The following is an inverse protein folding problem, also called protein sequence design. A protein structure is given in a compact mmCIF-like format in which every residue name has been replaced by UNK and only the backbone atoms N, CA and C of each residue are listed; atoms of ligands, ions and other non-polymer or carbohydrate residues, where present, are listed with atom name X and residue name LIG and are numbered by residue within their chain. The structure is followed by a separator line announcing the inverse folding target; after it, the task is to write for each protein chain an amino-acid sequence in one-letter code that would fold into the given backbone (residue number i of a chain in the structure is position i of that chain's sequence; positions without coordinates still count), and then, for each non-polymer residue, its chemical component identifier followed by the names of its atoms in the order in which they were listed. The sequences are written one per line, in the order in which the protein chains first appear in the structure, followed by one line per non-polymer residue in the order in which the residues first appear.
data_IF_935741038400
#
_entry.id   IF_935741038400
#
_cell.length_a   1.000
_cell.length_b   1.000
_cell.length_c   1.000
_cell.angle_alpha   90.00
_cell.angle_beta   90.00
_cell.angle_gamma   90.00
#
_symmetry.space_group_name_H-M   'P 1'
#
loop_
_entity.id
_entity.type
_entity.pdbx_description
1 polymer ?
#
# COMPACT_ATOMS: atom_id res chain seq x y z
N UNK A 1 41.00 37.54 13.77
CA UNK A 1 40.01 37.72 14.94
C UNK A 1 38.58 36.86 14.56
N UNK A 2 38.41 36.33 13.82
CA UNK A 2 36.87 35.14 13.45
C UNK A 2 37.08 34.60 14.46
N UNK A 3 38.13 33.26 15.06
CA UNK A 3 37.78 32.43 15.58
C UNK A 3 37.72 33.16 17.49
N UNK A 4 38.24 33.38 17.86
CA UNK A 4 37.93 34.16 19.40
C UNK A 4 36.23 34.66 18.80
N UNK A 5 35.93 35.53 18.12
CA UNK A 5 34.51 35.55 18.17
C UNK A 5 33.43 34.27 17.89
N UNK A 6 33.56 33.35 16.77
CA UNK A 6 32.85 32.64 17.37
C UNK A 6 33.19 31.29 18.38
N UNK A 7 34.09 31.31 18.92
CA UNK A 7 34.23 30.63 20.70
C UNK A 7 33.21 31.46 21.31
N UNK A 8 33.41 32.96 21.67
CA UNK A 8 32.69 33.96 22.38
C UNK A 8 31.51 33.83 22.37
N UNK A 9 30.54 33.55 20.88
CA UNK A 9 29.47 33.01 20.45
C UNK A 9 28.56 31.54 21.39
N UNK A 10 29.86 30.81 21.16
CA UNK A 10 29.72 29.21 21.91
C UNK A 10 29.11 29.51 22.95
N UNK A 11 30.28 30.61 23.89
CA UNK A 11 30.20 30.52 25.35
C UNK A 11 28.74 31.29 25.72
N UNK A 12 28.36 32.58 24.97
CA UNK A 12 26.72 33.14 25.29
C UNK A 12 25.85 31.99 25.11
N UNK A 13 26.32 30.71 24.02
CA UNK A 13 25.07 30.01 24.20
C UNK A 13 24.41 29.17 25.18
N UNK A 14 26.05 28.60 25.74
CA UNK A 14 26.12 28.05 27.10
C UNK A 14 25.53 28.91 28.13
N UNK A 15 25.79 30.07 28.05
CA UNK A 15 25.63 30.56 29.45
C UNK A 15 24.08 30.41 28.79
N UNK A 16 23.43 30.86 28.05
CA UNK A 16 21.86 31.04 28.06
C UNK A 16 21.61 29.54 28.35
N UNK A 17 21.91 28.93 28.01
CA UNK A 17 21.35 27.23 28.50
C UNK A 17 21.36 27.19 30.01
N UNK A 18 22.72 27.40 30.86
CA UNK A 18 22.83 27.38 32.53
C UNK A 18 21.84 28.27 32.96
N UNK A 19 21.70 29.58 32.37
CA UNK A 19 20.45 30.66 32.92
C UNK A 19 18.97 30.22 32.49
N UNK A 20 18.90 29.34 31.57
CA UNK A 20 17.55 28.70 31.68
C UNK A 20 17.39 27.66 32.53
N UNK A 21 18.38 26.79 32.57
CA UNK A 21 18.23 25.62 33.82
C UNK A 21 18.21 26.42 35.05
N UNK A 22 18.80 27.45 34.87
CA UNK A 22 18.60 27.81 36.79
C UNK A 22 17.52 28.47 37.14
N UNK A 23 16.63 28.83 36.10
CA UNK A 23 15.26 29.44 36.06
C UNK A 23 14.17 28.29 36.19
N UNK A 24 14.69 27.07 35.99
CA UNK A 24 13.88 25.63 36.64
C UNK A 24 13.05 25.04 35.49
N UNK A 25 14.08 25.73 33.96
CA UNK A 25 13.09 24.99 32.53
C UNK A 25 13.91 23.39 32.46
N UNK A 26 13.37 22.43 32.51
CA UNK A 26 13.80 21.59 32.14
C UNK A 26 14.94 20.96 30.71
N UNK A 27 15.91 20.26 31.09
CA UNK A 27 17.10 20.18 29.62
C UNK A 27 16.78 20.78 28.29
N UNK A 28 15.48 19.95 28.15
CA UNK A 28 15.16 19.91 26.68
C UNK A 28 14.37 21.22 26.15
N UNK A 29 13.74 21.37 27.20
CA UNK A 29 13.20 22.81 26.86
C UNK A 29 13.78 24.43 26.90
N UNK A 30 14.84 24.00 28.14
CA UNK A 30 15.76 24.89 28.11
C UNK A 30 16.39 25.30 27.35
N UNK A 31 17.20 24.43 26.48
CA UNK A 31 17.97 23.92 25.14
C UNK A 31 17.54 24.48 24.00
N UNK A 32 15.94 24.02 23.88
CA UNK A 32 14.93 24.75 22.88
C UNK A 32 15.05 26.45 23.02
N UNK A 33 15.02 27.24 24.25
CA UNK A 33 15.03 28.22 24.18
C UNK A 33 15.62 28.81 24.09
N UNK A 34 17.19 28.45 23.94
CA UNK A 34 18.45 29.10 24.28
C UNK A 34 18.71 29.25 22.71
N UNK A 35 18.42 28.10 22.09
CA UNK A 35 18.51 28.07 20.84
C UNK A 35 17.57 29.19 19.70
N UNK A 36 16.37 29.09 20.55
CA UNK A 36 15.50 30.58 19.49
C UNK A 36 16.08 31.67 19.92
N UNK A 37 16.58 31.91 21.25
CA UNK A 37 17.01 33.50 21.75
C UNK A 37 18.39 33.77 21.20
N UNK A 38 19.04 32.78 20.81
CA UNK A 38 20.65 32.88 20.07
C UNK A 38 20.46 33.18 18.55
N UNK A 39 19.52 32.34 17.83
CA UNK A 39 19.09 32.72 16.67
C UNK A 39 18.39 34.12 16.38
N UNK A 40 17.67 34.52 17.24
CA UNK A 40 17.03 36.21 17.46
C UNK A 40 18.04 37.19 17.68
N UNK A 41 19.20 36.84 18.85
CA UNK A 41 20.10 37.97 19.14
C UNK A 41 21.43 37.86 18.23
N UNK A 42 21.47 36.72 17.17
CA UNK A 42 22.68 36.94 16.03
C UNK A 42 23.67 35.58 16.40
N UNK A 43 23.72 35.17 17.41
CA UNK A 43 24.59 34.27 18.25
C UNK A 43 24.51 33.00 17.55
N UNK A 44 25.73 32.26 16.94
CA UNK A 44 25.40 31.00 16.32
C UNK A 44 24.42 30.66 15.13
N UNK A 45 24.21 31.72 14.43
CA UNK A 45 22.64 32.30 13.74
C UNK A 45 22.56 31.08 12.66
N UNK A 46 23.70 31.24 11.82
CA UNK A 46 23.93 30.65 10.74
C UNK A 46 24.33 28.70 11.16
N UNK A 47 24.53 28.34 12.07
CA UNK A 47 24.77 27.06 12.56
C UNK A 47 23.64 26.20 13.51
N UNK A 48 23.02 27.22 14.03
CA UNK A 48 21.82 27.24 14.99
C UNK A 48 20.43 26.45 13.38
N UNK A 49 20.42 27.47 12.92
CA UNK A 49 19.45 27.50 11.69
C UNK A 49 19.55 26.31 10.53
N UNK A 50 21.19 26.32 10.27
CA UNK A 50 20.99 24.92 9.79
C UNK A 50 20.64 23.75 10.19
N UNK A 51 20.91 23.46 11.19
CA UNK A 51 20.57 22.46 12.22
C UNK A 51 19.56 22.12 12.48
N UNK A 52 19.00 23.12 12.36
CA UNK A 52 17.17 23.58 12.54
C UNK A 52 16.49 22.33 11.38
N UNK A 53 16.68 23.14 10.03
CA UNK A 53 16.43 22.82 8.75
C UNK A 53 16.89 21.59 8.34
N UNK A 54 17.89 20.63 8.65
CA UNK A 54 18.63 19.44 8.54
C UNK A 54 17.75 18.21 9.51
N UNK A 55 17.30 18.97 10.89
CA UNK A 55 16.43 18.17 11.72
C UNK A 55 15.08 17.68 11.28
N UNK A 56 14.57 18.59 10.50
CA UNK A 56 12.93 19.11 10.32
C UNK A 56 13.09 18.29 8.42
N UNK A 57 14.55 18.39 7.81
CA UNK A 57 14.59 17.88 6.18
C UNK A 57 14.57 16.21 6.77
N UNK A 58 14.99 15.90 7.62
CA UNK A 58 15.39 14.20 8.46
C UNK A 58 13.93 13.85 8.62
N UNK A 59 13.09 14.79 9.57
CA UNK A 59 11.58 14.03 10.10
C UNK A 59 10.67 14.01 8.53
N UNK A 60 10.60 15.17 7.94
CA UNK A 60 9.97 15.57 6.95
C UNK A 60 10.51 14.23 5.57
N UNK A 61 11.68 14.20 5.43
CA UNK A 61 11.84 13.03 4.06
C UNK A 61 12.03 11.66 5.26
N UNK A 62 12.06 11.31 6.83
CA UNK A 62 11.63 9.87 7.48
C UNK A 62 11.08 9.54 6.70
N UNK A 63 11.33 7.75 6.00
CA UNK A 63 10.63 6.89 5.56
C UNK A 63 9.58 5.92 6.44
N UNK A 64 8.89 6.53 6.75
CA UNK A 64 7.28 5.66 7.55
C UNK A 64 6.74 4.35 7.03
N UNK A 65 8.32 3.60 7.78
CA UNK A 65 7.98 2.08 7.27
C UNK A 65 6.49 1.24 7.69
N UNK A 66 5.92 1.57 7.96
CA UNK A 66 4.82 1.02 8.89
C UNK A 66 3.66 1.83 8.00
N UNK A 67 3.31 2.96 7.91
CA UNK A 67 2.52 3.76 6.72
C UNK A 67 2.82 2.77 5.21
N UNK A 68 3.70 2.61 5.13
CA UNK A 68 4.17 2.40 3.41
C UNK A 68 3.67 0.34 3.19
N UNK A 69 4.02 -0.03 4.95
CA UNK A 69 3.41 -1.53 5.08
C UNK A 69 2.04 -1.29 4.69
N UNK A 70 1.69 -0.68 5.86
CA UNK A 70 -0.02 -0.40 5.53
C UNK A 70 -0.90 -0.73 4.00
N UNK A 71 0.06 0.20 3.22
CA UNK A 71 -0.68 0.99 1.74
C UNK A 71 -0.15 -0.37 1.27
N UNK A 72 0.54 -1.13 1.27
CA UNK A 72 1.17 -2.43 0.41
C UNK A 72 0.44 -3.57 0.64
N UNK A 73 -0.03 -3.32 1.95
CA UNK A 73 -1.31 -4.52 2.79
C UNK A 73 -2.30 -4.20 2.00
N UNK A 74 -2.80 -3.15 2.08
CA UNK A 74 -4.29 -2.77 1.15
C UNK A 74 -4.03 -3.16 -0.32
N UNK A 75 -3.47 -2.45 -0.60
CA UNK A 75 -2.87 -2.41 -2.08
C UNK A 75 -3.07 -4.27 -2.71
N UNK A 76 -2.41 -4.91 -1.74
CA UNK A 76 -1.97 -6.52 -2.49
C UNK A 76 -3.92 -6.98 -1.75
N UNK A 77 -4.58 -6.55 -0.98
CA UNK A 77 -5.68 -7.53 -0.32
C UNK A 77 -7.12 -6.30 -1.65
N UNK A 78 -6.88 -5.39 -2.41
CA UNK A 78 -8.07 -4.87 -2.84
C UNK A 78 -7.62 -5.83 -4.15
N UNK A 79 -6.24 -5.85 -4.68
CA UNK A 79 -6.31 -6.61 -5.88
C UNK A 79 -6.45 -7.92 -6.00
N UNK A 80 -6.00 -8.70 -4.55
CA UNK A 80 -6.34 -10.23 -4.42
C UNK A 80 -7.79 -10.34 -4.44
N UNK A 81 -8.71 -9.74 -4.08
CA UNK A 81 -10.12 -9.86 -4.41
C UNK A 81 -10.68 -9.25 -5.18
N UNK A 82 -10.06 -8.40 -6.12
CA UNK A 82 -10.87 -7.98 -7.25
C UNK A 82 -10.39 -9.51 -7.88
N UNK A 83 -9.23 -10.00 -8.20
CA UNK A 83 -8.59 -10.94 -9.29
C UNK A 83 -9.59 -12.57 -8.69
N UNK A 84 -10.04 -12.28 -7.23
CA UNK A 84 -11.03 -13.69 -6.98
C UNK A 84 -12.27 -13.36 -7.26
N UNK A 85 -12.97 -12.29 -7.25
CA UNK A 85 -14.04 -12.29 -7.75
C UNK A 85 -14.14 -12.24 -9.52
N UNK A 86 -13.46 -11.86 -10.04
CA UNK A 86 -13.07 -12.30 -11.71
C UNK A 86 -12.92 -13.25 -11.89
N UNK A 87 -12.14 -14.24 -11.58
CA UNK A 87 -11.83 -15.49 -11.96
C UNK A 87 -13.07 -16.19 -11.28
N UNK A 88 -13.65 -16.26 -10.20
CA UNK A 88 -14.76 -16.35 -9.46
C UNK A 88 -15.82 -16.91 -10.74
N UNK A 89 -16.35 -15.48 -10.87
CA UNK A 89 -17.60 -15.52 -12.20
C UNK A 89 -16.94 -15.97 -13.52
N UNK A 90 -15.52 -16.01 -13.89
CA UNK A 90 -15.66 -16.89 -15.41
C UNK A 90 -15.61 -17.80 -15.02
N UNK A 91 -14.96 -18.83 -13.95
CA UNK A 91 -15.60 -20.23 -13.62
C UNK A 91 -16.70 -20.33 -13.71
N UNK A 92 -17.50 -19.37 -12.67
CA UNK A 92 -18.82 -20.16 -12.12
C UNK A 92 -19.57 -19.55 -13.49
N UNK A 93 -19.38 -18.79 -14.61
CA UNK A 93 -20.13 -18.17 -15.93
C UNK A 93 -20.24 -19.48 -16.55
N UNK A 94 -18.70 -20.03 -17.38
CA UNK A 94 -18.55 -21.24 -17.86
C UNK A 94 -19.04 -22.16 -17.44
N UNK A 95 -18.97 -22.67 -16.03
CA UNK A 95 -19.60 -23.99 -15.67
C UNK A 95 -21.37 -23.77 -15.59
N UNK A 96 -21.84 -22.81 -15.53
CA UNK A 96 -23.12 -22.50 -15.96
C UNK A 96 -23.82 -22.90 -17.04
N UNK A 97 -22.64 -22.20 -18.47
CA UNK A 97 -23.21 -22.71 -19.28
C UNK A 97 -22.94 -24.13 -19.66
N UNK A 98 -22.14 -24.84 -19.17
CA UNK A 98 -22.01 -26.33 -19.45
C UNK A 98 -22.93 -26.95 -18.42
N UNK A 99 -23.42 -26.39 -17.37
CA UNK A 99 -24.51 -27.39 -17.33
C UNK A 99 -25.80 -26.89 -17.69
N UNK A 100 -25.84 -25.63 -18.35
CA UNK A 100 -27.08 -25.31 -18.80
C UNK A 100 -27.00 -26.19 -20.41
N UNK A 101 -26.25 -26.17 -21.28
CA UNK A 101 -26.02 -27.17 -22.57
C UNK A 101 -26.06 -28.59 -21.88
N UNK A 102 -25.77 -28.97 -21.08
CA UNK A 102 -25.98 -30.09 -20.57
C UNK A 102 -27.61 -30.87 -20.36
N UNK A 103 -28.33 -29.91 -19.63
CA UNK A 103 -29.00 -29.79 -19.37
C UNK A 103 -30.32 -29.98 -20.96
N UNK A 104 -30.19 -29.38 -21.89
CA UNK A 104 -30.43 -29.50 -23.19
C UNK A 104 -30.02 -30.48 -23.81
N UNK A 105 -28.76 -30.95 -23.72
CA UNK A 105 -28.52 -32.27 -23.69
C UNK A 105 -29.55 -33.47 -23.90
N UNK A 106 -29.75 -33.66 -22.70
CA UNK A 106 -30.41 -34.88 -21.76
C UNK A 106 -31.66 -34.95 -22.33
N UNK A 107 -32.48 -33.43 -22.34
CA UNK A 107 -33.89 -33.08 -22.83
C UNK A 107 -34.02 -33.88 -24.10
N UNK A 108 -33.19 -33.29 -25.10
CA UNK A 108 -33.20 -33.91 -26.91
C UNK A 108 -32.78 -35.09 -27.00
N UNK A 109 -31.80 -36.17 -25.93
CA UNK A 109 -31.50 -37.69 -26.04
C UNK A 109 -32.72 -38.15 -25.15
N UNK A 110 -33.72 -37.76 -24.36
CA UNK A 110 -34.98 -38.41 -23.85
C UNK A 110 -36.13 -38.24 -24.87
N UNK A 111 -35.86 -37.32 -25.53
CA UNK A 111 -36.42 -37.63 -27.02
C UNK A 111 -35.87 -38.40 -28.25
N UNK A 112 -35.32 -39.36 -27.86
CA UNK A 112 -34.67 -40.18 -29.03
C UNK A 112 -33.62 -39.99 -30.00
N UNK A 113 -32.76 -38.29 -30.06
CA UNK A 113 -32.10 -37.72 -31.02
C UNK A 113 -30.80 -38.30 -30.88
N UNK A 114 -30.08 -38.05 -31.78
CA UNK A 114 -28.75 -39.29 -31.66
C UNK A 114 -27.41 -37.47 -31.41
N UNK A 115 -26.40 -37.68 -31.31
CA UNK A 115 -25.39 -36.70 -30.91
C UNK A 115 -25.07 -35.98 -31.86
N UNK A 116 -25.46 -36.20 -33.14
CA UNK A 116 -25.33 -35.17 -34.55
C UNK A 116 -26.01 -34.85 -34.93
N UNK A 117 -27.32 -34.92 -34.54
CA UNK A 117 -28.84 -34.25 -34.67
C UNK A 117 -28.80 -33.09 -33.35
N UNK A 118 -28.34 -33.34 -32.32
CA UNK A 118 -28.09 -32.70 -31.21
C UNK A 118 -27.31 -31.15 -31.23
N UNK A 119 -26.09 -31.51 -31.91
CA UNK A 119 -25.06 -30.48 -32.15
C UNK A 119 -25.73 -30.00 -33.59
N UNK A 120 -25.90 -30.45 -34.65
CA UNK A 120 -26.90 -29.75 -35.60
C UNK A 120 -27.74 -28.60 -34.70
N UNK A 121 -28.45 -29.48 -33.82
CA UNK A 121 -30.17 -28.00 -33.42
C UNK A 121 -29.90 -27.47 -32.12
N UNK A 122 -28.47 -27.37 -31.74
CA UNK A 122 -27.84 -26.59 -30.88
C UNK A 122 -26.91 -25.48 -30.83
N UNK A 123 -26.24 -26.08 -32.09
CA UNK A 123 -25.76 -24.99 -33.20
C UNK A 123 -24.22 -25.01 -32.70
N UNK A 124 -24.11 -26.18 -32.16
CA UNK A 124 -22.47 -26.77 -30.96
C UNK A 124 -22.04 -27.33 -31.90
N UNK A 125 -20.62 -27.48 -31.68
CA UNK A 125 -19.08 -28.59 -32.45
C UNK A 125 -19.63 -29.63 -31.86
N UNK A 126 -19.85 -31.21 -32.93
CA UNK A 126 -20.02 -32.64 -32.09
C UNK A 126 -19.26 -32.60 -31.18
N UNK A 127 -17.86 -32.50 -31.41
CA UNK A 127 -16.75 -32.55 -30.76
C UNK A 127 -17.31 -32.39 -29.19
N UNK A 128 -17.70 -30.93 -28.95
CA UNK A 128 -17.91 -30.12 -27.79
C UNK A 128 -18.75 -30.93 -26.89
N UNK A 129 -20.24 -31.44 -27.45
CA UNK A 129 -21.22 -32.43 -26.92
C UNK A 129 -20.60 -33.70 -26.79
N UNK A 130 -19.57 -34.12 -27.46
CA UNK A 130 -18.95 -35.36 -26.82
C UNK A 130 -18.11 -35.34 -25.78
N UNK A 131 -17.70 -34.24 -25.64
CA UNK A 131 -16.94 -33.65 -24.06
C UNK A 131 -17.38 -33.60 -22.81
N UNK A 132 -18.74 -33.06 -23.19
CA UNK A 132 -19.84 -32.65 -22.05
C UNK A 132 -20.02 -33.97 -21.68
N UNK A 133 -20.52 -35.05 -22.48
CA UNK A 133 -20.86 -36.00 -22.59
C UNK A 133 -19.97 -37.02 -21.54
N UNK A 134 -19.03 -37.57 -22.23
CA UNK A 134 -17.53 -37.73 -21.25
C UNK A 134 -17.71 -36.99 -19.89
N UNK A 135 -17.22 -35.99 -19.95
CA UNK A 135 -16.72 -35.59 -18.12
C UNK A 135 -18.24 -35.30 -17.57
N UNK A 136 -19.19 -35.61 -17.80
CA UNK A 136 -20.18 -36.19 -16.98
C UNK A 136 -20.98 -37.71 -16.31
N UNK A 137 -20.47 -38.29 -17.87
CA UNK A 137 -20.34 -39.58 -17.27
C UNK A 137 -18.78 -40.45 -16.40
N UNK A 138 -18.29 -39.28 -16.48
CA UNK A 138 -17.22 -39.48 -15.62
C UNK A 138 -16.58 -39.26 -14.09
N UNK A 139 -17.84 -38.28 -13.40
CA UNK A 139 -18.18 -37.80 -12.15
C UNK A 139 -18.90 -39.17 -11.91
#
# INVERSE_FOLDING_TARGET
MEKCHRLWEYSEFSSEIEENIKKGMYRDEAVHTAIDTCIEKGILRDILIKQKAEVLHMILTEYDEKKHFRTLFREGKEEGIKEGIEKGLEVGFRKGQEEHLWKQIQIKRSKGKSLSQIAEELEEELTTIEQIVLNQNAK
#
